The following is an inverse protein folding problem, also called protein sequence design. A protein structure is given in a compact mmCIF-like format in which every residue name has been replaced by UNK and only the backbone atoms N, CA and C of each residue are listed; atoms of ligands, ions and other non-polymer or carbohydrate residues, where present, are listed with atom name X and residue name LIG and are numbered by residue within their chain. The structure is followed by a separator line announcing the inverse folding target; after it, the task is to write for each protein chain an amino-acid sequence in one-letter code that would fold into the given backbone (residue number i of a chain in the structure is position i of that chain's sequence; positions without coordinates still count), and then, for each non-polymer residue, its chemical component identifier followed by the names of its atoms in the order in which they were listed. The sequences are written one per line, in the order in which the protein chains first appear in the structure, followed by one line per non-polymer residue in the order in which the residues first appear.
data_IF_066970618164
#
_entry.id   IF_066970618164
#
_cell.length_a   1.000
_cell.length_b   1.000
_cell.length_c   1.000
_cell.angle_alpha   90.00
_cell.angle_beta   90.00
_cell.angle_gamma   90.00
#
_symmetry.space_group_name_H-M   'P 1'
#
loop_
_entity.id
_entity.type
_entity.pdbx_description
1 polymer ?
#
# COMPACT_ATOMS: atom_id res chain seq x y z
N UNK A 1 14.15 9.72 8.90
CA UNK A 1 12.90 10.46 8.69
C UNK A 1 12.72 11.19 9.75
N UNK A 2 12.36 12.21 9.23
CA UNK A 2 12.31 14.09 10.28
C UNK A 2 11.85 13.40 11.66
N UNK A 3 12.19 13.80 12.33
CA UNK A 3 11.51 14.17 14.11
C UNK A 3 9.92 13.99 13.81
N UNK A 4 9.57 15.61 13.34
CA UNK A 4 8.19 15.81 13.61
C UNK A 4 7.18 14.55 12.86
N UNK A 5 7.43 14.20 11.57
CA UNK A 5 6.97 12.94 10.63
C UNK A 5 6.94 11.90 12.23
N UNK A 6 7.90 11.12 12.59
CA UNK A 6 7.50 10.55 13.29
C UNK A 6 6.72 10.69 15.03
N UNK A 7 6.81 11.78 15.46
CA UNK A 7 5.94 12.35 16.52
C UNK A 7 4.64 12.26 15.98
N UNK A 8 4.49 12.77 14.80
CA UNK A 8 2.93 12.96 14.17
C UNK A 8 2.20 11.47 14.22
N UNK A 9 3.10 10.41 13.42
CA UNK A 9 2.68 9.03 13.40
C UNK A 9 2.36 8.16 14.87
N UNK A 10 3.62 8.85 16.02
CA UNK A 10 3.45 8.31 17.46
C UNK A 10 2.38 8.34 17.82
N UNK A 11 1.65 9.96 17.73
CA UNK A 11 0.89 10.58 18.30
C UNK A 11 -0.51 9.77 17.93
N UNK A 12 -0.44 10.04 16.84
CA UNK A 12 -1.91 8.84 16.16
C UNK A 12 -2.31 7.77 16.34
N UNK A 13 -1.14 6.87 16.32
CA UNK A 13 -1.05 5.63 16.56
C UNK A 13 -1.32 5.75 18.27
N UNK A 14 -1.01 6.38 19.32
CA UNK A 14 -1.10 6.62 20.81
C UNK A 14 -2.45 6.73 21.05
N UNK A 15 -3.35 7.67 20.36
CA UNK A 15 -4.88 8.38 19.87
C UNK A 15 -5.44 6.47 19.95
N UNK A 16 -5.20 5.83 18.54
CA UNK A 16 -5.99 4.62 18.27
C UNK A 16 -5.53 3.90 19.39
N UNK A 17 -4.37 3.70 20.56
CA UNK A 17 -4.39 2.51 21.14
C UNK A 17 -5.39 2.86 22.23
N UNK A 18 -4.91 3.97 22.31
CA UNK A 18 -6.39 4.82 23.76
C UNK A 18 -7.90 4.76 23.50
N UNK A 19 -8.22 4.85 22.64
CA UNK A 19 -9.28 4.64 21.83
C UNK A 19 -10.21 3.19 22.19
N UNK A 20 -9.56 2.07 21.48
CA UNK A 20 -9.58 0.73 21.22
C UNK A 20 -10.05 0.37 22.27
N UNK A 21 -9.72 0.24 23.30
CA UNK A 21 -10.45 -0.24 24.63
C UNK A 21 -12.15 -0.06 24.35
N UNK A 22 -12.55 1.56 24.43
CA UNK A 22 -13.76 1.84 24.63
C UNK A 22 -14.24 2.04 23.41
N UNK A 23 -14.19 1.68 22.24
CA UNK A 23 -15.11 1.39 21.00
C UNK A 23 -15.20 -0.33 20.21
N UNK A 24 -16.08 -0.39 19.90
CA UNK A 24 -15.86 -1.96 18.94
C UNK A 24 -15.61 -1.59 17.10
N UNK A 25 -15.91 -0.34 16.84
CA UNK A 25 -15.32 -0.33 15.68
C UNK A 25 -14.47 1.40 15.82
N UNK A 26 -13.42 1.50 15.53
CA UNK A 26 -12.42 2.53 14.69
C UNK A 26 -12.35 2.79 13.16
N UNK A 27 -12.75 4.08 12.75
CA UNK A 27 -11.73 4.52 11.78
C UNK A 27 -10.67 5.25 11.89
N UNK A 28 -9.48 5.02 11.17
CA UNK A 28 -8.56 5.88 10.94
C UNK A 28 -8.32 6.52 9.82
N UNK A 29 -8.01 7.55 9.42
CA UNK A 29 -7.62 8.41 7.98
C UNK A 29 -6.19 9.15 8.14
N UNK A 30 -5.69 8.66 6.88
CA UNK A 30 -4.44 8.66 6.45
C UNK A 30 -3.74 9.49 5.18
N UNK A 31 -3.13 10.34 4.61
CA UNK A 31 -2.89 10.16 3.42
C UNK A 31 -2.35 8.99 2.50
N UNK A 32 -2.34 9.18 1.46
CA UNK A 32 -1.33 7.98 0.70
C UNK A 32 -0.29 7.98 1.07
N UNK A 33 0.80 7.68 0.99
CA UNK A 33 2.68 7.47 1.36
C UNK A 33 2.81 7.96 2.72
N UNK A 34 1.91 8.50 4.01
CA UNK A 34 1.66 8.86 5.22
C UNK A 34 2.20 7.52 6.13
N UNK A 35 2.54 6.28 5.19
CA UNK A 35 3.06 5.43 6.20
C UNK A 35 2.17 4.30 7.26
N UNK A 36 1.11 4.31 6.64
CA UNK A 36 -0.27 3.59 6.98
C UNK A 36 0.00 2.34 7.64
N UNK A 37 1.11 1.61 6.64
CA UNK A 37 1.75 0.21 6.80
C UNK A 37 1.81 0.16 8.32
N UNK A 38 2.92 0.95 8.28
CA UNK A 38 4.14 1.57 9.41
C UNK A 38 2.76 1.64 10.81
N UNK A 39 2.30 2.34 10.86
CA UNK A 39 1.34 2.94 11.89
C UNK A 39 0.96 1.93 12.41
N UNK A 40 0.05 1.14 11.11
CA UNK A 40 -0.60 -0.25 11.66
C UNK A 40 0.08 -1.55 12.43
N UNK A 41 1.39 -1.61 12.01
CA UNK A 41 2.51 -2.45 12.49
C UNK A 41 2.63 -2.03 13.79
N UNK A 42 2.95 -0.87 14.04
CA UNK A 42 3.49 0.19 15.55
C UNK A 42 1.74 0.13 16.34
N UNK A 43 0.46 0.73 16.15
CA UNK A 43 -0.63 -0.05 16.60
C UNK A 43 -0.49 -1.20 17.37
N UNK A 44 -0.42 -2.96 16.26
CA UNK A 44 -0.38 -4.22 16.30
C UNK A 44 0.55 -4.37 17.63
N UNK A 45 1.64 -3.43 17.43
CA UNK A 45 2.91 -3.85 18.27
C UNK A 45 2.39 -3.80 20.08
N UNK A 46 2.30 -2.58 20.29
CA UNK A 46 1.57 -2.31 21.13
C UNK A 46 0.58 -2.96 22.03
N UNK A 47 -0.27 -3.44 21.14
CA UNK A 47 -1.26 -3.99 21.98
C UNK A 47 -0.89 -5.21 22.47
N UNK A 48 -0.20 -6.16 20.98
CA UNK A 48 0.37 -6.92 21.60
C UNK A 48 1.21 -7.29 22.67
N UNK A 49 2.06 -6.12 23.22
CA UNK A 49 2.79 -6.33 24.13
C UNK A 49 2.06 -6.73 25.42
N UNK A 50 0.73 -5.78 25.51
CA UNK A 50 0.10 -6.14 26.87
C UNK A 50 -0.72 -6.97 26.98
N UNK A 51 -1.40 -7.50 25.69
CA UNK A 51 -2.34 -9.23 25.62
C UNK A 51 -1.97 -9.97 24.74
N UNK A 52 -1.22 -11.20 25.59
CA UNK A 52 -1.11 -12.21 25.06
C UNK A 52 -2.15 -13.02 24.38
N UNK A 53 -3.56 -12.63 24.23
CA UNK A 53 -4.47 -13.40 23.93
C UNK A 53 -5.15 -12.56 22.70
N UNK A 54 -4.64 -11.48 22.26
CA UNK A 54 -5.63 -10.93 21.30
C UNK A 54 -4.62 -11.25 20.14
N UNK A 55 -5.26 -11.70 18.55
CA UNK A 55 -4.72 -11.98 17.60
C UNK A 55 -5.31 -10.75 16.45
N UNK A 56 -4.23 -10.75 16.01
CA UNK A 56 -5.01 -9.57 14.32
C UNK A 56 -5.07 -10.42 13.15
N UNK A 57 -6.41 -10.22 12.23
CA UNK A 57 -6.99 -10.41 11.18
C UNK A 57 -6.66 -8.94 10.14
N UNK A 58 -5.94 -8.90 9.53
CA UNK A 58 -5.34 -7.77 8.24
C UNK A 58 -5.85 -8.08 6.96
N UNK A 59 -7.43 -7.55 6.62
CA UNK A 59 -7.77 -7.75 5.38
C UNK A 59 -7.39 -6.44 4.67
N UNK A 60 -6.60 -7.45 3.52
CA UNK A 60 -6.31 -5.94 2.80
C UNK A 60 -6.61 -6.27 1.28
N UNK A 61 -6.10 -5.60 -0.15
CA UNK A 61 -6.42 -6.11 -1.30
C UNK A 61 -6.03 -6.79 -1.94
N UNK A 62 -6.54 -7.59 -2.61
CA UNK A 62 -5.49 -8.88 -3.48
C UNK A 62 -4.86 -8.06 -4.46
N UNK A 63 -5.52 -6.66 -5.50
CA UNK A 63 -5.01 -6.06 -6.43
C UNK A 63 -3.54 -5.59 -5.87
N UNK A 64 -2.21 -5.67 -7.23
CA UNK A 64 -0.88 -5.12 -6.74
C UNK A 64 -0.39 -5.82 -5.54
N UNK A 65 -0.77 -6.94 -5.37
CA UNK A 65 -0.14 -7.67 -4.36
C UNK A 65 0.19 -7.13 -3.03
N UNK A 66 -0.71 -6.62 -2.41
CA UNK A 66 -0.73 -5.82 -1.77
C UNK A 66 -0.47 -6.51 -0.35
N UNK A 67 -1.50 -7.49 -0.09
CA UNK A 67 -1.27 -8.73 1.17
C UNK A 67 0.19 -9.19 0.92
N UNK A 68 0.47 -9.37 0.09
CA UNK A 68 1.99 -9.99 0.12
C UNK A 68 3.10 -9.33 0.67
N UNK A 69 2.67 -7.47 0.09
CA UNK A 69 3.42 -6.18 0.63
C UNK A 69 3.37 -6.32 2.54
N UNK A 70 2.22 -6.33 2.47
CA UNK A 70 1.72 -5.57 4.03
C UNK A 70 2.39 -7.02 4.81
N UNK A 71 2.85 -8.28 4.46
CA UNK A 71 3.35 -9.37 5.04
C UNK A 71 4.36 -8.99 4.88
N UNK A 72 5.11 -9.10 4.00
CA UNK A 72 6.77 -8.59 3.56
C UNK A 72 7.60 -7.62 4.53
N UNK A 73 6.59 -6.25 4.93
CA UNK A 73 7.04 -5.00 6.04
C UNK A 73 6.21 -5.34 7.06
N UNK A 74 5.44 -6.21 7.63
CA UNK A 74 5.26 -6.74 9.16
C UNK A 74 6.48 -7.79 9.54
N UNK A 75 7.12 -8.70 8.67
CA UNK A 75 7.87 -9.63 8.93
C UNK A 75 9.30 -8.82 8.80
N UNK A 76 9.63 -7.41 8.56
CA UNK A 76 10.85 -6.84 7.65
C UNK A 76 10.73 -6.29 9.25
N UNK A 77 9.77 -5.65 9.75
CA UNK A 77 10.03 -4.84 10.98
C UNK A 77 9.95 -5.51 12.43
N UNK A 78 9.78 -6.53 12.38
CA UNK A 78 9.95 -7.83 13.21
C UNK A 78 11.55 -8.00 13.66
N UNK A 79 12.11 -8.81 12.27
CA UNK A 79 13.09 -9.57 12.08
C UNK A 79 14.56 -7.92 12.37
N UNK A 80 14.20 -6.40 11.79
CA UNK A 80 14.96 -5.34 12.15
C UNK A 80 14.74 -5.45 14.05
N UNK A 81 14.15 -5.62 14.87
CA UNK A 81 13.61 -5.41 16.25
C UNK A 81 13.12 -4.64 16.47
N UNK A 82 12.12 -3.81 15.18
CA UNK A 82 11.27 -2.36 15.43
C UNK A 82 9.89 -3.04 16.08
N UNK A 83 9.62 -4.22 15.75
CA UNK A 83 8.20 -4.60 16.30
C UNK A 83 8.12 -5.98 16.38
N UNK A 84 8.92 -5.92 18.01
CA UNK A 84 8.99 -8.03 17.95
C UNK A 84 8.37 -8.27 18.51
N UNK A 85 6.71 -8.15 18.92
CA UNK A 85 5.63 -8.50 19.24
C UNK A 85 5.01 -9.33 17.86
N UNK A 86 5.18 -8.84 17.10
CA UNK A 86 4.56 -9.22 15.46
C UNK A 86 4.89 -10.66 15.06
N UNK A 87 3.91 -11.30 14.98
CA UNK A 87 4.41 -13.15 14.23
C UNK A 87 3.72 -13.18 13.25
N UNK A 88 3.56 -12.72 12.05
CA UNK A 88 3.01 -12.64 10.71
C UNK A 88 3.13 -13.98 10.17
N UNK A 89 1.90 -14.58 9.62
CA UNK A 89 1.47 -15.24 9.22
C UNK A 89 0.84 -15.01 7.53
N UNK A 90 0.64 -15.12 6.46
CA UNK A 90 0.08 -14.77 4.99
C UNK A 90 -0.83 -16.08 4.52
N UNK A 91 -2.19 -15.91 4.80
CA UNK A 91 -3.24 -16.58 4.16
C UNK A 91 -3.21 -16.58 2.85
N UNK A 92 -2.57 -17.91 2.30
CA UNK A 92 -2.79 -18.04 0.56
C UNK A 92 -3.73 -19.23 0.36
N UNK A 93 -3.88 -19.14 -1.02
CA UNK A 93 -4.53 -20.17 -1.70
C UNK A 93 -3.84 -21.30 -2.77
N UNK A 94 -2.09 -21.27 -2.15
CA UNK A 94 -1.33 -21.93 -2.65
C UNK A 94 -1.11 -23.37 -2.06
N UNK A 95 -2.18 -23.83 -1.18
CA UNK A 95 -2.24 -25.56 -1.22
C UNK A 95 -2.35 -26.27 -1.77
N UNK A 96 -1.79 -26.24 -2.88
CA UNK A 96 -2.17 -27.55 -4.20
C UNK A 96 -2.10 -29.06 -3.67
N UNK A 97 -3.72 -29.65 -4.35
CA UNK A 97 -4.28 -30.70 -3.69
C UNK A 97 -5.74 -30.57 -3.01
N UNK A 98 -6.05 -31.89 -2.67
CA UNK A 98 -7.66 -31.97 -2.34
C UNK A 98 -7.44 -31.73 -0.63
N UNK A 99 -6.60 -31.13 -0.22
CA UNK A 99 -6.42 -31.18 1.66
C UNK A 99 -7.17 -30.03 1.88
N UNK A 100 -7.56 -29.98 2.56
CA UNK A 100 -8.61 -28.94 3.27
C UNK A 100 -7.39 -28.04 3.95
N UNK A 101 -7.93 -26.35 3.31
CA UNK A 101 -7.08 -25.86 3.61
C UNK A 101 -7.22 -25.40 4.92
N UNK A 102 -5.76 -25.67 5.63
CA UNK A 102 -6.06 -25.38 7.36
C UNK A 102 -4.79 -24.07 7.18
N UNK A 103 -5.29 -22.90 8.49
CA UNK A 103 -4.62 -22.19 8.86
C UNK A 103 -3.63 -22.22 9.89
N UNK A 104 -2.82 -21.99 10.13
CA UNK A 104 -1.86 -22.73 11.61
C UNK A 104 -2.26 -21.46 12.47
N UNK A 105 -2.44 -21.81 13.84
CA UNK A 105 -3.04 -21.32 15.09
C UNK A 105 -1.60 -20.36 15.91
N UNK A 106 -0.48 -20.74 15.46
CA UNK A 106 0.68 -20.34 16.32
C UNK A 106 1.30 -18.54 15.57
N UNK A 107 0.46 -17.81 15.07
CA UNK A 107 0.34 -17.11 14.78
C UNK A 107 -0.02 -15.80 15.52
N UNK A 108 0.25 -14.51 15.20
CA UNK A 108 -0.52 -13.48 16.06
C UNK A 108 -0.66 -12.58 15.23
N UNK A 109 -0.40 -12.30 13.77
CA UNK A 109 -0.20 -11.16 12.63
C UNK A 109 -1.29 -12.05 11.35
N UNK A 110 -2.51 -12.23 10.82
CA UNK A 110 -2.71 -13.23 9.86
C UNK A 110 -3.29 -11.84 8.92
N UNK A 111 -2.30 -12.02 7.64
CA UNK A 111 -2.40 -11.24 6.69
C UNK A 111 -3.47 -12.29 5.95
N UNK A 112 -4.75 -11.57 5.57
CA UNK A 112 -5.72 -12.31 4.34
C UNK A 112 -5.95 -11.53 2.98
N UNK A 113 -5.31 -11.87 1.82
CA UNK A 113 -6.21 -11.34 0.48
C UNK A 113 -7.05 -11.35 0.29
N UNK A 114 -7.83 -9.82 0.33
CA UNK A 114 -9.37 -10.12 0.07
C UNK A 114 -10.04 -11.11 -0.51
N UNK A 115 -9.53 -11.05 -1.51
CA UNK A 115 -10.04 -12.25 -3.17
C UNK A 115 -10.28 -13.79 -2.63
N UNK A 116 -9.34 -13.84 -1.58
CA UNK A 116 -9.55 -15.22 -1.36
C UNK A 116 -10.89 -15.64 -0.13
N UNK A 117 -11.60 -14.45 0.55
CA UNK A 117 -12.76 -14.69 1.45
C UNK A 117 -13.97 -13.79 0.21
N UNK A 118 -14.14 -14.67 -0.74
CA UNK A 118 -15.23 -14.36 -1.53
C UNK A 118 -16.18 -15.21 -1.70
N UNK A 119 -17.35 -15.01 -2.48
CA UNK A 119 -18.03 -15.99 -2.44
C UNK A 119 -18.02 -17.49 -3.32
N UNK A 120 -17.70 -18.43 -2.91
CA UNK A 120 -17.42 -20.10 -3.51
C UNK A 120 -16.30 -19.99 -3.41
N UNK A 121 -15.18 -19.29 -3.04
CA UNK A 121 -13.91 -19.65 -2.28
C UNK A 121 -13.76 -21.02 -1.21
N UNK A 122 -12.46 -21.52 -1.36
CA UNK A 122 -11.97 -22.37 -0.37
C UNK A 122 -12.39 -22.00 1.01
N UNK A 123 -11.64 -20.27 1.42
CA UNK A 123 -12.08 -20.11 2.47
C UNK A 123 -13.49 -20.14 3.32
N UNK A 124 -14.56 -19.84 2.18
CA UNK A 124 -15.82 -19.08 2.83
C UNK A 124 -16.47 -21.07 2.74
N UNK A 125 -15.81 -21.92 2.05
CA UNK A 125 -16.30 -23.28 2.14
C UNK A 125 -15.92 -24.12 3.92
N UNK A 126 -15.62 -22.94 4.72
CA UNK A 126 -15.78 -23.42 6.49
C UNK A 126 -14.24 -23.27 6.88
N UNK A 127 -13.19 -23.06 5.84
CA UNK A 127 -11.63 -22.95 6.23
C UNK A 127 -11.92 -22.00 7.35
N UNK A 128 -12.10 -20.98 6.80
CA UNK A 128 -11.95 -19.73 7.82
C UNK A 128 -13.02 -19.80 9.06
N UNK A 129 -14.58 -20.08 8.85
CA UNK A 129 -15.09 -20.07 10.02
C UNK A 129 -15.13 -20.79 11.17
N UNK A 130 -14.04 -22.12 10.64
CA UNK A 130 -13.30 -23.41 11.23
C UNK A 130 -12.08 -22.41 12.12
N UNK A 131 -11.17 -21.93 11.61
CA UNK A 131 -10.07 -21.15 11.98
C UNK A 131 -10.35 -20.04 13.22
N UNK A 132 -11.85 -19.39 12.66
CA UNK A 132 -11.94 -18.46 14.02
C UNK A 132 -12.88 -19.29 14.80
N UNK A 133 -13.54 -20.33 14.76
CA UNK A 133 -14.00 -20.80 16.10
C UNK A 133 -13.32 -21.56 16.76
N UNK A 134 -11.55 -22.01 16.08
CA UNK A 134 -10.64 -22.34 16.69
C UNK A 134 -9.52 -21.63 17.87
N UNK A 135 -9.86 -20.38 17.09
CA UNK A 135 -9.05 -19.42 17.85
C UNK A 135 -9.70 -18.46 19.04
N UNK A 136 -11.01 -19.03 18.88
CA UNK A 136 -12.33 -18.09 19.82
C UNK A 136 -12.27 -18.99 20.94
N UNK A 137 -12.00 -20.47 20.54
CA UNK A 137 -12.58 -21.65 21.83
C UNK A 137 -11.25 -21.90 22.95
N UNK A 138 -11.94 -21.90 24.41
CA UNK A 138 -11.52 -21.88 25.09
C UNK A 138 -10.63 -23.27 25.69
N UNK A 139 -11.23 -24.24 25.01
CA UNK A 139 -10.86 -25.64 25.10
C UNK A 139 -9.36 -25.51 24.98
N UNK A 140 -9.29 -25.06 23.38
CA UNK A 140 -8.26 -25.23 22.86
C UNK A 140 -6.85 -24.87 22.83
N UNK A 141 -7.23 -23.55 23.69
CA UNK A 141 -5.89 -22.87 23.64
C UNK A 141 -5.69 -22.79 25.77
N UNK A 142 -6.07 -24.09 26.35
CA UNK A 142 -5.94 -23.97 27.27
C UNK A 142 -6.77 -23.04 28.85
N UNK A 143 -7.80 -22.83 28.15
CA UNK A 143 -8.44 -22.12 28.90
C UNK A 143 -8.62 -20.31 28.62
N UNK A 144 -7.76 -19.60 27.37
CA UNK A 144 -7.62 -18.34 27.46
C UNK A 144 -8.58 -18.49 25.69
N UNK A 145 -9.51 -17.46 25.51
CA UNK A 145 -10.02 -17.21 24.73
C UNK A 145 -9.62 -16.37 24.18
N UNK A 146 -9.18 -16.32 22.47
CA UNK A 146 -8.63 -15.40 21.79
C UNK A 146 -9.46 -14.33 21.66
N UNK A 147 -8.83 -13.00 21.76
CA UNK A 147 -10.16 -11.81 20.91
C UNK A 147 -9.30 -11.29 19.66
N UNK A 148 -10.23 -11.81 18.33
CA UNK A 148 -9.58 -11.05 17.49
C UNK A 148 -10.20 -10.21 17.11
N UNK A 149 -8.71 -8.81 16.69
CA UNK A 149 -9.14 -7.27 16.03
C UNK A 149 -9.15 -7.64 14.03
N UNK A 150 -10.11 -7.53 13.71
CA UNK A 150 -10.31 -6.95 12.47
C UNK A 150 -9.27 -5.61 11.90
N UNK A 151 -8.60 -6.01 11.10
CA UNK A 151 -8.26 -4.27 10.69
C UNK A 151 -8.69 -4.35 9.28
N UNK A 152 -9.16 -3.82 8.45
CA UNK A 152 -9.41 -3.16 7.02
C UNK A 152 -8.47 -2.12 6.52
N UNK A 153 -7.44 -2.59 5.83
CA UNK A 153 -6.89 -1.82 5.19
C UNK A 153 -7.59 -1.45 3.38
N UNK A 154 -7.26 -0.15 3.31
CA UNK A 154 -8.74 0.42 2.25
C UNK A 154 -10.19 0.05 1.85
N UNK A 155 -10.42 0.41 3.68
CA UNK A 155 -11.26 -0.16 3.98
C UNK A 155 -12.49 0.65 3.15
N UNK A 156 -12.08 1.92 2.26
CA UNK A 156 -13.35 2.43 1.66
C UNK A 156 -13.42 1.09 0.34
N UNK A 157 -12.65 0.07 -0.22
CA UNK A 157 -13.32 -1.18 -0.83
C UNK A 157 -14.38 -1.72 -0.12
N UNK A 158 -15.81 -2.42 -0.55
CA UNK A 158 -16.57 -2.96 -0.16
C UNK A 158 -15.70 -4.53 0.70
N UNK A 159 -16.22 -4.73 1.91
CA UNK A 159 -15.77 -5.92 2.63
C UNK A 159 -16.78 -7.26 2.80
N UNK A 160 -18.14 -7.02 2.23
CA UNK A 160 -19.19 -7.27 2.64
C UNK A 160 -19.16 -9.19 3.44
N UNK A 161 -18.72 -9.48 2.87
CA UNK A 161 -18.06 -10.96 2.86
C UNK A 161 -18.11 -11.03 4.53
N UNK A 162 -16.94 -10.37 4.59
CA UNK A 162 -16.02 -10.34 6.18
C UNK A 162 -16.90 -9.20 7.07
N UNK A 163 -17.35 -8.50 6.72
CA UNK A 163 -18.49 -7.73 7.39
C UNK A 163 -19.37 -8.64 7.99
N UNK A 164 -19.93 -9.83 7.70
CA UNK A 164 -21.30 -10.73 8.02
C UNK A 164 -20.59 -11.51 9.28
N UNK A 165 -18.93 -11.88 9.13
CA UNK A 165 -18.30 -12.33 10.35
C UNK A 165 -18.09 -11.48 11.28
N UNK A 166 -18.37 -10.30 11.32
CA UNK A 166 -17.78 -9.13 12.48
C UNK A 166 -18.19 -9.33 13.98
N UNK A 167 -19.78 -9.55 13.21
CA UNK A 167 -20.60 -9.96 14.91
C UNK A 167 -20.36 -10.83 15.45
N UNK A 168 -20.10 -12.12 14.68
CA UNK A 168 -19.97 -13.33 15.42
C UNK A 168 -17.88 -13.80 15.96
N UNK A 169 -17.43 -13.11 15.27
CA UNK A 169 -16.42 -13.23 15.93
C UNK A 169 -14.97 -12.47 15.93
N UNK A 170 -15.48 -11.16 15.64
CA UNK A 170 -14.55 -9.85 16.10
C UNK A 170 -14.81 -9.71 16.94
N UNK A 171 -13.80 -9.13 17.82
CA UNK A 171 -13.81 -8.47 19.06
C UNK A 171 -13.99 -6.42 18.85
N UNK A 172 -13.20 -6.28 17.76
CA UNK A 172 -12.76 -5.31 17.67
C UNK A 172 -12.40 -5.33 16.08
N UNK A 173 -12.93 -3.47 15.54
CA UNK A 173 -12.59 -3.73 13.77
C UNK A 173 -11.89 -2.31 13.75
N UNK A 174 -11.15 -2.40 12.91
CA UNK A 174 -10.74 -0.93 12.80
C UNK A 174 -10.08 -1.05 11.00
N UNK A 175 -10.32 -0.03 10.61
CA UNK A 175 -11.09 0.94 9.46
C UNK A 175 -9.83 1.97 9.14
N UNK A 176 -9.10 1.25 8.00
CA UNK A 176 -7.58 2.12 7.70
C UNK A 176 -7.90 2.65 6.22
N UNK A 177 -7.75 3.83 6.14
CA UNK A 177 -8.05 4.10 4.57
C UNK A 177 -7.53 5.76 4.27
N UNK A 178 -6.93 6.27 3.05
CA UNK A 178 -6.91 7.55 2.99
C UNK A 178 -8.11 7.78 2.82
N UNK A 179 -9.21 7.57 2.06
CA UNK A 179 -10.51 7.90 1.74
C UNK A 179 -12.14 7.34 2.42
N UNK A 180 -11.98 7.14 3.69
CA UNK A 180 -13.11 6.19 4.43
C UNK A 180 -14.37 6.17 3.82
N UNK A 181 -15.00 5.87 3.46
CA UNK A 181 -16.48 6.13 3.10
C UNK A 181 -17.41 6.23 4.23
N UNK A 182 -17.52 7.79 5.28
CA UNK A 182 -18.21 7.84 6.00
C UNK A 182 -19.80 8.30 5.58
N UNK A 183 -20.18 8.70 6.48
CA UNK A 183 -21.73 8.90 6.36
C UNK A 183 -21.45 10.38 6.07
N UNK A 184 -22.57 11.38 6.23
CA UNK A 184 -22.30 12.75 5.61
C UNK A 184 -21.87 13.26 6.76
N UNK A 185 -22.31 12.57 8.09
CA UNK A 185 -22.35 13.43 9.80
C UNK A 185 -20.94 12.68 10.36
N UNK A 186 -20.37 11.39 10.17
CA UNK A 186 -19.33 10.99 10.55
C UNK A 186 -18.07 11.37 10.25
N UNK A 187 -17.14 11.32 11.25
CA UNK A 187 -16.07 11.93 11.19
C UNK A 187 -14.91 10.42 11.15
N UNK A 188 -13.69 10.26 11.16
CA UNK A 188 -12.72 9.24 11.49
C UNK A 188 -12.41 9.57 13.29
N UNK A 189 -12.62 8.76 13.43
CA UNK A 189 -11.64 8.48 15.22
C UNK A 189 -10.56 9.07 15.26
N UNK A 190 -9.71 8.80 14.31
CA UNK A 190 -8.23 9.61 14.49
C UNK A 190 -7.65 9.69 13.05
N UNK A 191 -7.49 10.84 13.27
CA UNK A 191 -7.23 11.42 11.35
C UNK A 191 -5.54 12.27 11.51
N UNK A 192 -4.81 11.67 10.43
CA UNK A 192 -3.90 12.89 9.89
C UNK A 192 -3.89 13.34 8.43
N UNK A 193 -4.63 15.50 8.83
CA UNK A 193 -4.59 15.62 7.97
C UNK A 193 -3.75 16.02 6.97
N UNK A 194 -4.42 16.06 5.59
CA UNK A 194 -2.89 15.90 4.56
C UNK A 194 -2.14 17.14 4.79
N UNK A 195 -2.57 18.54 5.42
CA UNK A 195 -1.85 19.75 5.49
C UNK A 195 -1.14 19.35 6.72
N UNK A 196 -1.35 18.41 8.15
CA UNK A 196 -0.39 17.89 9.01
C UNK A 196 0.67 17.17 8.28
N UNK A 197 0.26 16.07 7.48
CA UNK A 197 1.25 15.59 7.00
C UNK A 197 2.36 16.03 5.88
N UNK A 198 1.67 17.07 5.57
CA UNK A 198 2.82 18.03 4.65
C UNK A 198 3.53 18.69 5.14
N UNK A 199 3.00 19.32 6.18
CA UNK A 199 4.15 19.83 7.58
C UNK A 199 5.18 19.42 8.36
N UNK A 200 4.32 18.28 8.46
CA UNK A 200 5.33 17.50 9.09
C UNK A 200 6.55 16.66 8.25
N UNK A 201 6.81 16.98 6.84
CA UNK A 201 7.05 16.14 5.59
C UNK A 201 7.68 15.02 5.58
N UNK A 202 5.72 14.27 6.11
CA UNK A 202 5.95 13.02 5.93
C UNK A 202 5.06 12.33 4.59
N UNK A 203 4.72 12.99 4.06
CA UNK A 203 4.41 13.13 2.37
C UNK A 203 5.29 13.87 1.91
N UNK A 204 4.94 13.38 0.63
CA UNK A 204 5.58 14.70 -0.39
C UNK A 204 4.38 15.79 -0.76
N UNK A 205 4.75 17.56 -0.65
CA UNK A 205 4.18 17.95 -1.59
C UNK A 205 3.56 18.05 -2.56
N UNK A 206 2.73 18.02 -2.88
CA UNK A 206 1.95 18.16 -4.35
C UNK A 206 1.74 19.62 -4.42
N UNK A 207 2.31 20.10 -5.96
CA UNK A 207 2.19 21.19 -6.45
C UNK A 207 1.05 20.89 -7.98
N UNK A 208 -0.24 21.21 -7.82
CA UNK A 208 -0.54 20.81 -9.40
C UNK A 208 -0.48 22.18 -10.48
N UNK A 209 -0.17 21.87 -11.27
CA UNK A 209 0.13 22.68 -12.18
C UNK A 209 -1.02 23.34 -12.79
N UNK A 210 -0.88 24.84 -13.31
CA UNK A 210 -2.44 25.36 -13.81
C UNK A 210 -3.09 25.05 -15.29
N UNK A 211 -2.11 24.22 -15.75
CA UNK A 211 -2.48 23.55 -17.02
C UNK A 211 -2.12 21.85 -16.98
N UNK A 212 -3.32 21.28 -16.70
CA UNK A 212 -3.32 19.61 -16.67
C UNK A 212 -2.63 19.46 -18.22
N UNK A 213 -3.23 19.94 -18.93
CA UNK A 213 -3.53 19.37 -20.56
C UNK A 213 -1.89 19.35 -21.38
N UNK A 214 -0.68 20.07 -20.98
CA UNK A 214 0.32 20.64 -21.60
C UNK A 214 1.98 19.78 -21.15
N UNK A 215 1.95 18.76 -21.34
CA UNK A 215 3.18 17.81 -21.49
C UNK A 215 4.11 18.61 -21.53
N UNK A 216 4.66 19.95 -22.98
CA UNK A 216 5.61 20.61 -22.80
C UNK A 216 5.51 21.28 -21.19
N UNK A 217 4.73 22.15 -20.57
CA UNK A 217 4.79 22.90 -19.83
C UNK A 217 5.45 21.89 -18.22
N UNK A 218 5.00 20.54 -18.39
CA UNK A 218 5.84 19.49 -17.54
C UNK A 218 6.87 19.33 -17.44
N UNK A 219 7.67 18.95 -18.95
CA UNK A 219 8.84 18.73 -19.16
C UNK A 219 9.45 19.64 -18.92
N UNK A 220 9.50 21.17 -19.12
CA UNK A 220 10.05 22.37 -19.02
C UNK A 220 10.51 22.50 -17.54
N UNK A 221 9.36 21.98 -17.05
CA UNK A 221 9.18 22.07 -15.30
C UNK A 221 10.40 21.27 -14.89
N UNK A 222 10.42 20.05 -15.22
CA UNK A 222 11.07 18.60 -15.03
C UNK A 222 12.36 19.08 -15.44
N UNK A 223 13.27 20.08 -16.28
CA UNK A 223 13.92 20.23 -16.62
C UNK A 223 14.72 20.98 -15.13
N UNK A 224 13.76 22.43 -15.35
CA UNK A 224 14.15 22.83 -14.15
C UNK A 224 14.86 22.63 -13.20
N UNK A 225 13.91 21.41 -12.28
CA UNK A 225 13.99 21.15 -11.21
C UNK A 225 14.99 19.74 -10.96
N UNK A 226 15.57 19.12 -12.35
CA UNK A 226 16.46 18.07 -12.51
C UNK A 226 17.70 18.34 -11.63
N UNK A 227 18.40 19.34 -12.56
CA UNK A 227 19.89 19.60 -12.00
C UNK A 227 19.66 20.40 -10.74
N UNK A 228 18.86 20.72 -10.01
CA UNK A 228 18.51 20.78 -8.72
C UNK A 228 18.54 19.15 -7.64
N UNK A 229 17.75 18.94 -8.20
CA UNK A 229 17.90 17.47 -7.82
C UNK A 229 18.90 16.52 -7.79
N UNK A 230 19.58 16.90 -8.64
CA UNK A 230 21.17 16.06 -8.93
C UNK A 230 22.06 16.44 -8.07
N UNK A 231 22.12 18.00 -7.93
CA UNK A 231 22.98 17.96 -6.85
C UNK A 231 22.89 18.58 -5.71
N UNK A 232 22.01 18.38 -4.54
CA UNK A 232 21.52 18.86 -3.74
C UNK A 232 21.05 17.14 -3.05
N UNK A 233 20.45 15.94 -3.82
CA UNK A 233 20.48 14.62 -3.50
C UNK A 233 21.26 13.84 -4.12
N UNK A 234 21.41 14.31 -4.78
CA UNK A 234 22.73 13.00 -5.53
C UNK A 234 21.84 11.94 -6.07
N UNK A 235 20.43 12.35 -6.32
CA UNK A 235 19.78 11.13 -7.45
C UNK A 235 19.11 11.69 -8.90
N UNK A 236 19.00 11.14 -9.64
CA UNK A 236 18.46 10.95 -11.04
C UNK A 236 16.87 11.09 -10.68
N UNK A 237 15.77 12.62 -10.49
CA UNK A 237 14.55 12.61 -10.51
C UNK A 237 13.98 11.93 -11.77
N UNK A 238 12.73 11.51 -12.07
CA UNK A 238 11.92 10.91 -13.06
C UNK A 238 10.89 11.87 -13.33
N UNK A 239 10.91 11.91 -14.40
CA UNK A 239 8.90 12.59 -14.55
C UNK A 239 8.23 11.17 -15.40
N UNK A 240 6.93 11.17 -14.61
CA UNK A 240 5.82 10.10 -14.98
C UNK A 240 5.19 10.97 -15.72
N UNK A 241 5.11 10.01 -17.06
CA UNK A 241 4.00 10.74 -18.06
C UNK A 241 2.65 9.54 -18.04
N UNK A 242 1.21 9.65 -17.55
CA UNK A 242 0.49 8.64 -17.32
C UNK A 242 -0.53 9.00 -19.09
N UNK A 243 -0.27 7.68 -20.11
CA UNK A 243 -1.71 7.62 -20.90
C UNK A 243 -3.06 7.31 -20.40
N UNK A 244 -3.88 8.51 -21.10
CA UNK A 244 -5.32 7.89 -20.88
C UNK A 244 -5.59 6.40 -21.25
N UNK A 245 -6.73 6.05 -21.36
CA UNK A 245 -7.30 4.65 -21.36
C UNK A 245 -7.59 4.43 -23.03
N UNK A 246 -7.22 3.26 -23.02
CA UNK A 246 -6.63 2.27 -24.13
C UNK A 246 -6.82 2.86 -25.75
N UNK A 247 -8.27 3.52 -25.55
CA UNK A 247 -8.33 4.56 -27.47
C UNK A 247 -8.09 5.45 -27.51
N UNK A 248 -7.20 6.35 -26.78
CA UNK A 248 -6.67 7.33 -26.91
C UNK A 248 -5.18 7.24 -26.68
N UNK A 249 -4.81 6.22 -25.79
CA UNK A 249 -3.05 6.06 -25.52
C UNK A 249 -2.34 6.55 -26.72
N UNK A 250 -2.77 5.63 -27.72
CA UNK A 250 -2.05 6.18 -29.01
C UNK A 250 -1.99 6.95 -29.72
N UNK A 251 -2.99 7.98 -29.67
CA UNK A 251 -3.67 9.40 -29.97
C UNK A 251 -2.28 10.58 -29.10
N UNK A 252 -2.87 9.56 -28.05
CA UNK A 252 -1.75 11.13 -27.17
C UNK A 252 -0.44 10.97 -27.08
N UNK A 253 0.47 9.81 -27.51
CA UNK A 253 1.91 9.23 -27.45
C UNK A 253 2.38 9.84 -28.58
N UNK A 254 1.53 9.85 -29.97
CA UNK A 254 1.90 10.10 -30.85
C UNK A 254 1.85 11.83 -31.53
N UNK A 255 0.80 12.64 -31.21
CA UNK A 255 0.25 13.52 -31.40
C UNK A 255 0.21 14.51 -30.39
N UNK A 256 1.21 14.29 -28.98
CA UNK A 256 1.40 15.29 -27.89
C UNK A 256 2.55 14.94 -27.37
N UNK A 257 2.88 13.79 -26.57
CA UNK A 257 4.21 13.25 -25.75
C UNK A 257 5.41 12.90 -26.95
N UNK A 258 5.55 12.72 -28.40
CA UNK A 258 6.39 12.21 -28.89
C UNK A 258 6.61 13.91 -29.72
N UNK A 259 5.37 14.42 -30.43
CA UNK A 259 6.34 16.02 -30.82
C UNK A 259 6.65 16.32 -29.50
N UNK A 260 6.33 16.64 -28.30
CA UNK A 260 7.26 17.33 -27.93
C UNK A 260 8.52 17.11 -27.28
N UNK A 261 8.86 15.50 -26.94
CA UNK A 261 9.73 14.93 -26.85
C UNK A 261 11.04 15.20 -28.30
N UNK A 262 10.54 14.97 -29.33
CA UNK A 262 11.40 15.23 -30.49
C UNK A 262 11.54 16.83 -30.81
N UNK A 263 11.52 17.69 -29.76
CA UNK A 263 11.75 19.11 -30.10
C UNK A 263 13.41 19.64 -29.61
N UNK A 264 13.95 20.25 -30.10
CA UNK A 264 15.68 19.82 -30.37
C UNK A 264 16.01 20.70 -28.88
N UNK A 265 15.40 21.29 -28.13
CA UNK A 265 15.61 21.37 -26.64
C UNK A 265 15.25 20.06 -25.79
N UNK A 266 14.64 19.13 -26.11
CA UNK A 266 14.68 17.95 -25.36
C UNK A 266 15.29 16.38 -25.74
N UNK A 267 16.01 17.17 -26.90
CA UNK A 267 17.09 15.42 -27.06
C UNK A 267 17.83 14.89 -25.92
N UNK A 268 18.11 15.55 -25.33
CA UNK A 268 19.24 14.83 -23.99
C UNK A 268 18.21 14.17 -23.13
N UNK A 269 17.20 14.29 -23.21
CA UNK A 269 16.26 13.69 -22.18
C UNK A 269 15.74 11.93 -23.03
N UNK A 270 16.48 11.22 -21.75
CA UNK A 270 15.89 9.96 -21.50
C UNK A 270 14.85 9.60 -21.10
N UNK A 271 14.22 8.59 -22.36
CA UNK A 271 12.95 8.70 -21.84
C UNK A 271 12.38 6.93 -22.00
N UNK A 272 11.60 6.27 -21.47
CA UNK A 272 11.33 5.16 -21.90
C UNK A 272 9.50 4.91 -21.55
N UNK A 273 9.05 4.27 -22.92
CA UNK A 273 7.66 3.59 -22.65
C UNK A 273 7.15 2.08 -22.17
N UNK A 274 6.55 2.72 -21.02
CA UNK A 274 6.00 0.98 -20.42
C UNK A 274 4.67 0.43 -20.75
N UNK A 275 4.51 -0.46 -21.71
CA UNK A 275 3.13 -0.68 -22.00
C UNK A 275 2.91 -2.24 -21.44
N UNK A 276 1.20 -2.50 -21.90
CA UNK A 276 1.05 -4.23 -21.67
C UNK A 276 2.06 -5.19 -22.47
N UNK A 277 1.72 -4.82 -23.18
CA UNK A 277 2.64 -5.40 -24.45
C UNK A 277 3.99 -5.38 -24.56
N UNK A 278 5.16 -6.10 -24.42
CA UNK A 278 6.18 -5.90 -24.41
C UNK A 278 7.21 -5.51 -25.59
N UNK A 279 6.69 -5.78 -26.93
CA UNK A 279 6.50 -5.62 -28.28
C UNK A 279 6.51 -4.22 -27.99
N UNK A 280 5.79 -3.52 -27.47
CA UNK A 280 5.39 -2.54 -27.57
C UNK A 280 6.10 -1.13 -27.09
N UNK A 281 6.97 -1.64 -25.76
CA UNK A 281 7.78 -1.10 -24.74
C UNK A 281 9.28 -0.49 -25.93
N UNK A 282 9.01 0.95 -25.97
CA UNK A 282 10.49 1.26 -26.62
C UNK A 282 11.21 2.70 -25.31
N UNK A 283 12.64 2.95 -25.54
CA UNK A 283 13.14 3.85 -25.13
C UNK A 283 14.06 3.83 -26.33
N UNK A 284 14.68 5.72 -25.88
CA UNK A 284 15.58 6.41 -26.51
C UNK A 284 16.83 6.12 -25.90
N UNK A 285 17.11 5.31 -24.75
CA UNK A 285 18.30 4.51 -24.45
C UNK A 285 19.39 3.91 -24.70
N UNK A 286 19.42 4.16 -26.01
CA UNK A 286 20.22 2.88 -26.49
C UNK A 286 21.64 2.38 -25.66
N UNK A 287 21.66 2.95 -25.19
CA UNK A 287 23.28 2.71 -24.25
C UNK A 287 23.00 1.57 -22.97
N UNK A 288 21.99 1.95 -22.20
CA UNK A 288 22.21 1.09 -21.36
C UNK A 288 20.48 0.45 -20.84
N UNK A 289 19.60 1.53 -21.50
CA UNK A 289 17.66 0.29 -21.28
C UNK A 289 17.87 -0.48 -21.89
N UNK A 290 17.61 -0.05 -22.88
CA UNK A 290 17.85 -1.17 -24.25
C UNK A 290 18.42 -2.33 -24.39
N UNK A 291 19.29 -2.24 -23.83
CA UNK A 291 20.52 -3.53 -23.59
C UNK A 291 19.86 -4.39 -22.51
N UNK A 292 18.77 -4.21 -21.24
CA UNK A 292 17.93 -4.66 -20.48
C UNK A 292 16.59 -5.58 -20.72
N UNK A 293 15.85 -6.68 -20.57
CA UNK A 293 14.85 -7.11 -20.90
C UNK A 293 14.00 -6.07 -20.21
N UNK A 294 12.84 -5.74 -20.84
CA UNK A 294 11.36 -5.03 -20.85
C UNK A 294 10.95 -5.18 -19.35
N UNK A 295 11.00 -6.55 -18.69
CA UNK A 295 10.74 -6.70 -17.25
C UNK A 295 11.30 -6.52 -15.88
N UNK A 296 12.85 -5.99 -16.67
CA UNK A 296 13.91 -5.71 -15.95
C UNK A 296 13.26 -3.50 -15.83
N UNK A 297 13.02 -3.28 -17.02
CA UNK A 297 12.94 -1.67 -16.89
C UNK A 297 12.33 -0.81 -15.82
N UNK A 298 11.33 -1.06 -15.43
CA UNK A 298 11.09 -0.52 -14.02
C UNK A 298 11.72 -0.66 -13.14
N UNK A 299 12.47 -1.57 -12.87
CA UNK A 299 13.22 -1.48 -11.76
C UNK A 299 14.56 -0.84 -12.07
N UNK A 300 14.69 -0.83 -13.25
CA UNK A 300 16.45 0.26 -13.38
C UNK A 300 16.26 1.61 -13.48
N UNK A 301 14.71 2.13 -14.20
CA UNK A 301 14.40 3.53 -13.77
C UNK A 301 14.46 3.74 -12.51
N UNK A 302 13.63 3.24 -11.16
CA UNK A 302 13.87 3.52 -9.77
C UNK A 302 15.41 3.81 -9.38
N UNK A 303 16.74 3.36 -9.70
CA UNK A 303 17.70 3.26 -9.03
C UNK A 303 18.25 4.81 -9.61
N UNK A 304 19.02 4.95 -8.45
CA UNK A 304 19.49 6.47 -7.96
C UNK A 304 20.56 6.89 -9.21
N UNK A 305 21.22 5.83 -9.93
CA UNK A 305 21.81 5.54 -10.96
C UNK A 305 21.14 5.61 -12.28
N UNK A 306 19.96 5.45 -12.05
CA UNK A 306 19.51 5.41 -13.57
C UNK A 306 19.37 6.79 -14.35
N UNK A 307 19.46 6.67 -15.91
CA UNK A 307 19.85 7.67 -16.95
C UNK A 307 18.49 7.92 -17.22
N UNK A 308 17.76 7.71 -16.69
CA UNK A 308 16.01 7.84 -17.78
C UNK A 308 15.28 8.82 -16.79
N UNK A 309 15.34 9.79 -17.37
CA UNK A 309 14.48 11.12 -17.10
C UNK A 309 12.82 11.11 -16.82
N UNK A 310 12.49 10.34 -18.12
CA UNK A 310 11.15 10.39 -18.35
C UNK A 310 10.68 9.13 -18.47
N UNK A 311 9.56 9.04 -17.80
CA UNK A 311 8.58 7.58 -17.64
C UNK A 311 7.16 7.38 -17.94
N UNK A 312 6.89 7.06 -19.80
CA UNK A 312 5.89 7.13 -20.32
C UNK A 312 4.93 6.02 -19.96
N UNK A 313 3.89 5.02 -19.33
CA UNK A 313 3.38 4.30 -18.95
C UNK A 313 1.83 4.43 -19.46
N UNK A 314 0.82 3.16 -19.26
CA UNK A 314 -0.26 2.89 -19.68
C UNK A 314 -1.21 2.41 -18.48
#
# INVERSE_FOLDING_TARGET
MLKEAVELQQSAVGKLVELIDNKEELTFRAPTGSGKTYMMADFMNRILADNDNVIFLVSTLSKGNLAQQNFDKFQEYRDKGRFKNLNPYLISSEISGEETLFIPTDYNVYVLPRDLYKKGGRLMQGAMDNFLQVMTNNEWFGGKEKKIYLIKDECHVATNNLDTLSNNYFSKTLNFSATPKLSRRQIPDVEIRDEEAGNAKLIKYVELGEDEEDVGVAINKFEEIKEQYRDLLGVNPCLIIQLSNKDKADYELNNIVFPELNKNEHQDLKWMLIVDKEDKCNTNDTFRAKKLPVSRWKDYAKLSSSTIDIIIFK
#
